data_IF_280888400658
#
_entry.id   IF_280888400658
#
_cell.length_a   1.000
_cell.length_b   1.000
_cell.length_c   1.000
_cell.angle_alpha   90.00
_cell.angle_beta   90.00
_cell.angle_gamma   90.00
#
_symmetry.space_group_name_H-M   'P 1'
#
loop_
_entity.id
_entity.type
_entity.pdbx_description
1 polymer ?
#
# COMPACT_ATOMS: atom_id res chain seq x y z
N UNK A 1 -5.83 4.87 -20.04
CA UNK A 1 -5.08 4.46 -19.04
C UNK A 1 -5.28 4.60 -17.29
N UNK A 2 -5.06 3.76 -16.79
CA UNK A 2 -5.92 3.36 -15.60
C UNK A 2 -5.37 3.85 -14.45
N UNK A 3 -5.35 4.48 -12.94
CA UNK A 3 -4.61 4.39 -11.70
C UNK A 3 -5.48 4.16 -10.65
N UNK A 4 -5.17 2.51 -10.07
CA UNK A 4 -6.06 1.89 -9.35
C UNK A 4 -5.18 2.81 -7.87
N UNK A 5 -6.16 2.60 -6.98
CA UNK A 5 -6.17 3.23 -5.62
C UNK A 5 -5.32 4.10 -5.19
N UNK A 6 -5.78 5.66 -6.05
CA UNK A 6 -5.21 6.65 -6.56
C UNK A 6 -5.01 7.50 -5.53
N UNK A 7 -5.74 7.22 -4.21
CA UNK A 7 -5.82 8.28 -3.05
C UNK A 7 -5.45 9.44 -3.48
N UNK A 8 -5.41 10.50 -2.95
CA UNK A 8 -4.84 11.56 -3.07
C UNK A 8 -3.80 12.09 -4.30
N UNK A 9 -3.24 10.96 -5.24
CA UNK A 9 -2.54 11.52 -6.28
C UNK A 9 -2.66 11.00 -7.30
N UNK A 10 -3.28 11.24 -8.64
CA UNK A 10 -3.62 11.60 -9.59
C UNK A 10 -3.47 12.80 -10.66
N UNK A 11 -3.69 11.88 -11.81
CA UNK A 11 -3.57 12.89 -12.67
C UNK A 11 -5.28 12.43 -13.50
N UNK A 12 -5.80 13.60 -13.89
CA UNK A 12 -7.12 13.83 -14.47
C UNK A 12 -7.13 13.35 -16.10
N UNK A 13 -6.13 12.87 -16.48
CA UNK A 13 -5.53 12.41 -18.14
C UNK A 13 -5.89 10.93 -17.97
N UNK A 14 -5.48 10.64 -16.66
CA UNK A 14 -6.04 9.00 -16.58
C UNK A 14 -7.68 8.99 -15.81
N UNK A 15 -7.88 7.37 -16.25
CA UNK A 15 -9.00 7.08 -15.15
C UNK A 15 -8.73 6.43 -13.89
N UNK A 16 -9.19 6.90 -12.76
CA UNK A 16 -8.41 7.20 -11.53
C UNK A 16 -9.33 6.88 -10.68
N UNK A 17 -9.51 5.37 -9.56
CA UNK A 17 -9.64 4.63 -8.90
C UNK A 17 -9.77 4.73 -7.50
N UNK A 18 -10.30 4.75 -6.82
CA UNK A 18 -10.13 4.57 -5.68
C UNK A 18 -11.61 4.02 -4.33
N UNK A 19 -11.53 3.76 -3.05
CA UNK A 19 -12.25 3.31 -2.18
C UNK A 19 -13.49 4.24 -1.63
N UNK A 20 -12.37 5.32 -1.09
CA UNK A 20 -12.86 6.41 -1.07
C UNK A 20 -12.34 7.75 -1.66
N UNK A 21 -13.28 8.53 -2.28
CA UNK A 21 -12.98 9.69 -2.92
C UNK A 21 -13.91 10.72 -2.79
N UNK A 22 -13.71 12.05 -2.55
CA UNK A 22 -14.43 13.59 -2.43
C UNK A 22 -14.32 14.19 -3.64
N UNK A 23 -13.10 13.67 -4.73
CA UNK A 23 -13.39 14.46 -5.71
C UNK A 23 -14.10 13.59 -7.11
N UNK A 24 -14.86 14.28 -8.02
CA UNK A 24 -15.91 13.52 -8.88
C UNK A 24 -14.92 13.16 -9.57
N UNK A 25 -14.00 13.51 -10.05
CA UNK A 25 -13.03 12.71 -11.23
C UNK A 25 -12.72 11.39 -10.69
N UNK A 26 -12.68 10.96 -9.53
CA UNK A 26 -12.27 10.03 -9.50
C UNK A 26 -13.37 8.96 -9.02
N UNK A 27 -13.50 7.69 -9.71
CA UNK A 27 -14.42 6.38 -9.46
C UNK A 27 -13.84 5.67 -8.21
N UNK A 28 -14.95 5.93 -7.23
CA UNK A 28 -15.44 5.32 -5.96
C UNK A 28 -15.84 4.10 -6.33
N UNK A 29 -14.57 2.96 -6.24
CA UNK A 29 -14.69 1.28 -6.20
C UNK A 29 -14.22 0.69 -5.31
N UNK A 30 -14.71 -0.52 -4.99
CA UNK A 30 -13.68 -1.48 -4.30
C UNK A 30 -13.31 -2.45 -5.54
N UNK A 31 -12.05 -2.23 -4.90
CA UNK A 31 -11.25 -3.20 -5.85
C UNK A 31 -11.14 -4.63 -5.43
N UNK A 32 -11.94 -5.14 -4.23
CA UNK A 32 -11.66 -6.43 -4.18
C UNK A 32 -13.37 -7.32 -4.78
N UNK A 33 -14.05 -6.54 -5.53
CA UNK A 33 -15.09 -7.03 -6.50
C UNK A 33 -14.75 -7.03 -7.87
N UNK A 34 -13.20 -6.74 -8.05
CA UNK A 34 -13.01 -6.79 -10.17
C UNK A 34 -12.50 -5.54 -9.76
N UNK A 35 -12.41 -4.97 -11.13
CA UNK A 35 -12.04 -3.74 -11.74
C UNK A 35 -13.00 -3.05 -12.85
N UNK A 36 -13.83 -2.34 -12.67
CA UNK A 36 -15.45 -2.19 -13.17
C UNK A 36 -15.01 -1.62 -14.83
N UNK A 37 -14.15 -2.16 -15.61
CA UNK A 37 -14.12 -1.59 -16.99
C UNK A 37 -13.76 -3.16 -17.80
N UNK A 38 -13.94 -3.25 -18.98
CA UNK A 38 -14.01 -4.25 -19.81
C UNK A 38 -12.51 -4.73 -19.90
N UNK A 39 -12.07 -5.96 -20.67
CA UNK A 39 -11.39 -6.58 -20.80
C UNK A 39 -10.61 -5.68 -22.27
N UNK A 40 -9.09 -5.32 -21.91
CA UNK A 40 -8.50 -4.62 -22.89
C UNK A 40 -8.47 -3.47 -22.90
N UNK A 41 -9.26 -2.29 -21.87
CA UNK A 41 -9.56 -1.33 -22.15
C UNK A 41 -8.36 -0.31 -21.53
N UNK A 42 -7.51 -0.50 -21.29
CA UNK A 42 -6.46 0.30 -20.80
C UNK A 42 -5.05 -0.17 -21.39
N UNK A 43 -4.00 0.83 -22.22
CA UNK A 43 -2.56 0.82 -22.69
C UNK A 43 -1.72 0.85 -21.49
N UNK A 44 -2.06 1.55 -19.92
CA UNK A 44 -1.69 1.07 -18.80
C UNK A 44 -2.31 0.86 -17.57
N UNK A 45 -1.98 -0.19 -16.57
CA UNK A 45 -2.46 0.39 -15.63
C UNK A 45 -1.32 0.72 -14.51
N UNK A 46 -1.66 1.79 -13.35
CA UNK A 46 -0.72 1.76 -12.79
C UNK A 46 -1.68 1.68 -10.99
N UNK A 47 -0.66 0.93 -10.47
CA UNK A 47 -0.73 1.34 -8.88
C UNK A 47 0.09 1.40 -7.90
N UNK A 48 0.34 2.31 -7.09
CA UNK A 48 1.32 2.57 -5.82
C UNK A 48 0.90 2.62 -4.41
N UNK A 49 1.43 1.85 -3.72
CA UNK A 49 0.97 1.59 -2.28
C UNK A 49 -0.58 1.04 -2.28
N UNK A 50 -0.89 0.25 -3.09
CA UNK A 50 -2.31 -0.65 -3.01
C UNK A 50 -1.89 -2.20 -2.18
N UNK A 51 -1.17 -2.90 -2.96
CA UNK A 51 -0.89 -4.06 -3.17
C UNK A 51 -0.32 -5.01 -2.04
N UNK A 52 0.36 -4.01 -1.23
CA UNK A 52 0.50 -4.07 0.31
C UNK A 52 -0.49 -4.79 1.26
N UNK A 53 -1.26 -3.61 1.30
CA UNK A 53 -2.73 -3.83 2.02
C UNK A 53 -3.67 -4.35 1.75
N UNK A 54 -3.35 -5.18 0.62
CA UNK A 54 -3.91 -6.56 -0.01
C UNK A 54 -3.43 -7.86 0.98
N UNK A 55 -4.19 -8.81 1.17
CA UNK A 55 -4.06 -10.37 1.33
C UNK A 55 -3.56 -10.66 0.28
N UNK A 56 -2.62 -12.18 0.21
CA UNK A 56 -1.87 -12.62 -0.79
C UNK A 56 -3.05 -12.79 -1.65
N UNK A 57 -4.09 -13.44 -1.62
CA UNK A 57 -5.04 -13.69 -2.26
C UNK A 57 -6.09 -12.70 -3.30
N UNK A 58 -6.07 -11.51 -2.45
CA UNK A 58 -6.55 -10.49 -2.85
C UNK A 58 -5.73 -10.03 -3.99
N UNK A 59 -3.95 -9.27 -3.57
CA UNK A 59 -3.41 -9.02 -4.26
C UNK A 59 -3.20 -9.85 -5.79
N UNK A 60 -3.31 -10.74 -5.30
CA UNK A 60 -3.10 -12.30 -7.16
C UNK A 60 -4.73 -12.21 -7.75
N UNK A 61 -5.61 -11.44 -6.98
CA UNK A 61 -7.00 -11.33 -8.08
C UNK A 61 -7.16 -9.74 -8.10
N UNK A 62 -6.06 -8.96 -7.79
CA UNK A 62 -5.84 -7.35 -8.74
C UNK A 62 -4.74 -7.98 -9.65
N UNK A 63 -3.70 -8.82 -9.67
CA UNK A 63 -3.24 -8.78 -10.88
C UNK A 63 -3.24 -9.12 -12.23
N UNK A 64 -4.89 -10.13 -11.81
CA UNK A 64 -5.46 -10.85 -12.80
C UNK A 64 -5.87 -9.82 -13.04
N UNK A 65 -7.01 -8.85 -12.79
CA UNK A 65 -7.70 -8.34 -12.95
C UNK A 65 -6.49 -6.47 -13.90
N UNK A 66 -5.54 -6.66 -13.47
CA UNK A 66 -4.90 -5.68 -14.06
C UNK A 66 -4.63 -5.98 -15.56
N UNK A 67 -4.34 -7.72 -15.30
CA UNK A 67 -3.90 -8.43 -16.81
C UNK A 67 -5.22 -8.66 -17.78
N UNK A 68 -6.20 -8.43 -17.29
CA UNK A 68 -7.41 -8.32 -17.62
C UNK A 68 -8.09 -7.68 -18.77
N UNK A 69 -7.98 -6.06 -17.66
CA UNK A 69 -8.19 -4.86 -18.24
C UNK A 69 -6.94 -4.32 -19.07
N UNK A 70 -5.98 -4.83 -19.36
CA UNK A 70 -4.83 -4.12 -19.78
C UNK A 70 -5.03 -4.68 -21.53
N UNK A 71 -5.13 -3.63 -22.54
CA UNK A 71 -4.59 -4.08 -24.11
C UNK A 71 -3.50 -4.61 -24.70
N UNK A 72 -3.44 -5.47 -24.95
CA UNK A 72 -2.39 -6.47 -25.75
C UNK A 72 -1.17 -5.49 -25.99
N UNK A 73 0.19 -5.62 -24.90
CA UNK A 73 1.49 -4.84 -24.94
C UNK A 73 1.17 -3.83 -23.96
N UNK A 74 -0.07 -3.89 -23.56
CA UNK A 74 -0.38 -2.67 -22.35
C UNK A 74 0.40 -3.10 -21.20
N UNK A 75 1.22 -1.69 -20.30
CA UNK A 75 2.09 -1.52 -19.23
C UNK A 75 1.21 -1.51 -17.84
N UNK A 76 1.71 -2.84 -16.83
CA UNK A 76 1.63 -2.48 -15.99
C UNK A 76 2.53 -2.11 -15.19
N UNK A 77 2.19 -0.72 -14.13
CA UNK A 77 3.43 -0.96 -13.43
C UNK A 77 3.04 -0.67 -11.97
N UNK A 78 3.73 -0.90 -11.07
CA UNK A 78 3.37 -1.50 -9.84
C UNK A 78 4.63 -0.80 -8.99
N UNK A 79 4.45 0.02 -7.82
CA UNK A 79 5.13 0.69 -6.54
C UNK A 79 3.93 0.19 -5.40
N UNK A 80 5.45 -0.66 -4.47
CA UNK A 80 5.43 -1.06 -3.23
C UNK A 80 6.33 -0.65 -2.45
N UNK A 81 6.80 -0.44 -1.39
CA UNK A 81 7.53 -0.65 0.11
C UNK A 81 8.60 -1.92 -0.62
N UNK A 82 9.99 -1.29 -0.89
CA UNK A 82 11.16 -2.24 -1.20
C UNK A 82 11.17 -3.37 -0.18
N UNK A 83 10.84 -4.50 0.45
CA UNK A 83 11.28 -5.56 1.13
C UNK A 83 12.73 -5.97 1.35
N UNK A 84 13.54 -6.00 0.67
CA UNK A 84 14.97 -6.10 0.25
C UNK A 84 15.71 -5.02 0.74
N UNK A 85 15.84 -3.71 0.07
CA UNK A 85 16.18 -2.48 0.65
C UNK A 85 16.31 -2.21 2.11
N UNK A 86 14.85 -2.39 2.70
CA UNK A 86 14.35 -2.14 4.08
C UNK A 86 15.34 -3.30 4.84
N UNK A 87 15.11 -4.65 4.41
CA UNK A 87 15.72 -5.65 5.17
C UNK A 87 17.11 -5.31 5.26
N UNK A 88 18.46 -5.18 4.14
CA UNK A 88 19.36 -5.01 3.86
C UNK A 88 19.82 -3.76 5.02
N UNK A 89 19.40 -2.83 4.61
CA UNK A 89 19.65 -1.42 5.38
C UNK A 89 19.28 -2.19 7.17
N UNK A 90 18.51 -2.49 7.52
CA UNK A 90 18.12 -2.65 8.80
C UNK A 90 19.26 -4.08 9.29
N UNK A 91 19.45 -4.70 8.93
CA UNK A 91 21.14 -5.44 8.97
C UNK A 91 22.12 -4.60 8.75
N UNK A 92 22.14 -4.15 8.13
CA UNK A 92 23.51 -3.20 7.83
C UNK A 92 23.80 -2.45 9.10
N UNK A 93 22.40 -1.46 9.66
CA UNK A 93 22.66 -0.62 10.59
C UNK A 93 22.45 -0.98 11.98
N UNK A 94 22.02 -2.77 11.81
CA UNK A 94 21.82 -3.33 13.43
C UNK A 94 23.14 -3.50 13.57
N UNK A 95 24.13 -3.80 12.76
CA UNK A 95 25.85 -4.61 12.64
C UNK A 95 26.36 -3.12 13.07
N UNK A 96 26.31 -1.91 12.72
CA UNK A 96 26.81 -0.63 12.74
C UNK A 96 26.28 -0.08 14.17
N UNK A 97 25.45 -0.17 14.69
CA UNK A 97 25.05 -0.52 15.93
C UNK A 97 25.70 -1.00 17.32
N UNK A 98 25.52 -2.21 16.68
CA UNK A 98 26.10 -3.24 17.76
C UNK A 98 28.05 -3.08 17.87
N UNK A 99 27.92 -2.76 16.72
CA UNK A 99 29.36 -2.23 16.89
C UNK A 99 30.02 -0.80 17.65
N UNK A 100 28.98 -0.16 18.49
CA UNK A 100 29.51 0.89 19.06
C UNK A 100 28.88 2.52 18.35
N UNK A 101 28.43 2.23 17.00
CA UNK A 101 28.06 3.60 16.07
C UNK A 101 26.61 4.04 16.99
N UNK A 102 27.16 4.95 17.15
CA UNK A 102 25.41 5.47 18.30
C UNK A 102 24.58 6.43 17.09
N UNK A 103 25.05 6.56 16.05
CA UNK A 103 24.34 7.70 14.87
C UNK A 103 23.67 6.56 14.31
N UNK A 104 24.57 5.25 13.81
CA UNK A 104 23.66 4.19 12.99
C UNK A 104 22.83 3.30 14.87
N UNK A 105 23.00 3.71 15.19
CA UNK A 105 22.05 2.51 16.40
C UNK A 105 20.27 3.85 16.57
N UNK A 106 20.35 5.13 15.87
CA UNK A 106 19.31 5.68 15.76
C UNK A 106 19.02 5.64 14.58
N UNK A 107 19.65 5.27 13.51
CA UNK A 107 18.58 4.88 12.13
C UNK A 107 18.26 2.79 12.12
N UNK A 108 19.24 2.37 13.16
CA UNK A 108 18.46 1.11 13.13
C UNK A 108 17.15 1.17 13.67
N UNK A 109 17.04 1.94 14.75
CA UNK A 109 15.71 1.94 15.93
C UNK A 109 14.47 2.62 14.53
N UNK A 110 14.36 3.43 13.43
CA UNK A 110 13.77 3.98 12.45
C UNK A 110 14.07 3.04 11.37
N UNK A 111 14.71 1.78 10.83
CA UNK A 111 14.94 1.17 10.11
C UNK A 111 13.95 -0.19 10.74
N UNK A 112 13.76 -0.14 12.07
CA UNK A 112 13.28 -1.63 12.83
C UNK A 112 11.74 -1.06 12.71
N UNK A 113 11.17 -0.13 12.97
CA UNK A 113 10.25 0.33 12.11
C UNK A 113 9.62 0.73 11.17
N UNK A 114 10.20 0.77 10.23
CA UNK A 114 10.48 0.43 8.81
C UNK A 114 9.84 -0.77 8.56
N UNK A 115 10.66 -1.59 8.58
CA UNK A 115 10.17 -3.28 8.63
C UNK A 115 9.00 -3.56 9.56
N UNK A 116 8.60 -3.15 10.77
CA UNK A 116 7.91 -3.75 11.31
C UNK A 116 6.24 -2.93 11.68
N UNK A 117 6.30 -1.65 11.66
CA UNK A 117 5.15 -0.60 11.87
C UNK A 117 4.01 -1.06 11.45
N UNK A 118 4.26 -1.38 10.08
CA UNK A 118 2.89 -1.39 9.25
C UNK A 118 2.28 -2.50 9.30
N UNK A 119 3.16 -3.68 9.81
CA UNK A 119 2.66 -5.12 9.67
C UNK A 119 1.79 -5.52 11.00
N UNK A 120 2.06 -4.46 12.19
CA UNK A 120 1.89 -4.69 13.52
C UNK A 120 1.20 -3.54 14.27
N UNK A 121 0.87 -2.40 13.43
CA UNK A 121 0.25 -1.53 13.89
C UNK A 121 -1.35 -1.66 14.26
N UNK A 122 -1.79 -0.94 15.46
CA UNK A 122 -3.15 -1.20 15.72
C UNK A 122 -4.08 0.10 16.08
N UNK A 123 -3.39 1.14 15.66
CA UNK A 123 -3.70 2.60 15.57
C UNK A 123 -3.07 3.39 14.65
N UNK A 124 -3.65 4.04 14.08
CA UNK A 124 -3.11 5.02 12.52
C UNK A 124 -2.10 6.01 13.50
N UNK A 125 -1.62 5.56 12.07
CA UNK A 125 0.41 6.16 12.29
C UNK A 125 0.91 5.32 12.88
N UNK A 126 0.52 4.29 13.75
CA UNK A 126 1.65 3.24 14.43
C UNK A 126 2.70 4.23 15.49
N UNK A 127 3.84 3.43 15.12
CA UNK A 127 5.04 3.96 16.08
C UNK A 127 5.81 5.08 14.67
N UNK A 128 5.72 4.41 13.27
CA UNK A 128 6.45 5.65 12.77
C UNK A 128 5.95 7.02 12.68
N UNK A 129 4.85 7.37 12.61
CA UNK A 129 3.65 8.00 12.82
C UNK A 129 4.09 9.84 13.75
N UNK A 130 4.24 9.40 14.77
CA UNK A 130 4.69 9.81 16.07
C UNK A 130 6.12 10.33 15.94
N UNK A 131 7.18 9.12 15.56
CA UNK A 131 8.36 9.71 15.51
C UNK A 131 8.54 10.78 14.72
N UNK A 132 8.07 10.56 13.34
CA UNK A 132 8.15 11.38 11.89
C UNK A 132 7.75 12.79 12.73
N UNK A 133 6.84 13.00 13.40
CA UNK A 133 5.92 14.31 13.80
C UNK A 133 6.76 14.51 14.83
N UNK A 134 7.91 13.84 15.82
CA UNK A 134 8.52 14.90 17.15
C UNK A 134 9.69 15.79 16.57
N UNK A 135 9.99 16.75 17.58
CA UNK A 135 10.43 17.90 17.32
C UNK A 135 12.05 17.23 17.80
N UNK A 136 11.98 16.65 18.03
CA UNK A 136 12.93 15.83 18.77
C UNK A 136 13.51 14.60 17.94
N UNK A 137 13.56 14.64 17.07
CA UNK A 137 13.91 13.48 16.20
C UNK A 137 15.90 13.85 15.84
N UNK A 138 16.07 12.64 15.63
CA UNK A 138 17.78 13.32 15.77
C UNK A 138 18.36 13.02 14.18
N UNK A 139 17.98 11.86 13.63
CA UNK A 139 17.96 11.80 11.75
C UNK A 139 17.24 11.36 10.76
N UNK A 140 16.40 12.97 10.84
CA UNK A 140 15.67 13.59 10.20
C UNK A 140 15.43 13.29 8.45
N UNK A 141 17.30 13.66 8.05
CA UNK A 141 17.64 13.56 6.96
C UNK A 141 17.54 12.14 6.44
N UNK A 142 18.02 11.21 7.20
CA UNK A 142 17.96 9.72 7.29
C UNK A 142 16.73 9.55 6.66
N UNK A 143 15.64 9.88 7.51
CA UNK A 143 13.79 9.54 7.65
C UNK A 143 13.67 9.98 6.50
N UNK A 144 13.50 10.93 6.26
CA UNK A 144 13.38 11.99 4.69
C UNK A 144 14.29 11.44 3.51
N UNK A 145 14.99 10.71 3.45
CA UNK A 145 15.56 10.53 2.55
C UNK A 145 15.18 8.51 2.03
N UNK A 146 14.58 7.89 3.04
CA UNK A 146 13.85 7.22 3.42
C UNK A 146 12.11 6.97 2.04
N UNK A 147 11.52 7.93 3.26
CA UNK A 147 9.97 8.16 2.98
C UNK A 147 9.19 9.15 1.89
N UNK A 148 10.21 10.17 2.21
CA UNK A 148 10.31 10.95 0.79
C UNK A 148 8.96 12.00 1.38
N UNK A 149 8.08 12.54 0.78
CA UNK A 149 6.58 13.07 0.63
C UNK A 149 6.00 12.85 2.06
N UNK A 150 6.21 11.89 2.55
CA UNK A 150 5.31 11.04 3.79
C UNK A 150 5.96 12.16 5.05
N UNK A 151 7.36 12.73 5.21
CA UNK A 151 8.10 12.92 6.29
C UNK A 151 7.49 13.96 6.24
N UNK A 152 7.50 14.97 5.33
CA UNK A 152 7.02 16.18 4.98
C UNK A 152 5.72 16.44 5.48
N UNK A 153 4.95 15.86 5.15
CA UNK A 153 3.58 15.95 4.85
C UNK A 153 3.43 15.72 7.06
N UNK A 154 4.31 14.73 7.41
CA UNK A 154 3.85 14.45 8.93
C UNK A 154 4.90 15.76 9.99
N UNK A 155 5.86 16.64 9.76
CA UNK A 155 6.29 17.72 9.82
C UNK A 155 5.20 19.24 9.70
N UNK A 156 4.62 19.11 8.63
CA UNK A 156 3.71 19.95 8.33
C UNK A 156 2.94 20.28 9.65
N UNK A 157 3.00 21.08 10.48
CA UNK A 157 1.60 21.72 11.31
C UNK A 157 0.30 21.66 10.50
N UNK A 158 -0.35 21.40 10.88
CA UNK A 158 -2.06 21.13 9.85
C UNK A 158 -1.83 22.70 9.78
N UNK A 159 -1.54 23.49 8.74
CA UNK A 159 -1.97 24.78 8.03
C UNK A 159 -3.67 24.49 8.46
N UNK A 160 -4.14 25.22 8.53
CA UNK A 160 -5.74 25.24 9.11
C UNK A 160 -6.24 25.82 7.83
N UNK A 161 -6.10 24.38 6.58
CA UNK A 161 -6.36 25.06 5.84
C UNK A 161 -8.09 25.77 5.79
N UNK A 162 -8.61 26.57 5.34
CA UNK A 162 -9.55 27.64 6.01
C UNK A 162 -10.40 26.77 4.49
N UNK A 163 -10.84 25.22 5.38
CA UNK A 163 -11.61 24.71 5.16
C UNK A 163 -13.36 25.53 5.42
N UNK A 164 -13.43 25.88 3.84
CA UNK A 164 -14.97 26.46 4.34
C UNK A 164 -16.04 25.43 5.38
N UNK A 165 -16.33 26.56 6.08
CA UNK A 165 -16.94 25.68 7.63
C UNK A 165 -17.92 24.52 7.04
N UNK A 166 -17.77 24.17 7.48
CA UNK A 166 -18.99 23.09 6.96
C UNK A 166 -19.82 23.35 7.53
N UNK A 167 -21.02 23.45 6.51
CA UNK A 167 -22.58 23.62 7.03
C UNK A 167 -22.98 22.92 7.99
N UNK A 168 -23.64 23.86 8.54
CA UNK A 168 -24.27 23.05 9.96
C UNK A 168 -24.93 21.57 10.23
N UNK A 169 -25.50 21.40 8.61
CA UNK A 169 -25.71 20.02 8.69
C UNK A 169 -24.93 18.88 8.94
N UNK A 170 -23.84 19.24 8.19
CA UNK A 170 -22.34 18.52 8.53
C UNK A 170 -21.46 18.34 10.23
N UNK A 171 -22.03 19.55 10.32
CA UNK A 171 -21.38 19.51 12.13
C UNK A 171 -22.53 18.39 12.62
N UNK A 172 -23.36 18.71 12.81
CA UNK A 172 -24.74 18.00 13.06
C UNK A 172 -24.24 16.47 12.98
N UNK A 173 -23.96 16.28 11.81
CA UNK A 173 -24.38 14.42 11.56
C UNK A 173 -22.82 14.18 12.11
N UNK A 174 -22.10 15.16 12.21
CA UNK A 174 -19.96 14.48 13.06
C UNK A 174 -20.39 14.47 14.42
N UNK A 175 -21.11 15.36 14.62
CA UNK A 175 -21.41 15.23 16.17
C UNK A 175 -22.05 13.78 16.33
N UNK A 176 -23.11 13.44 16.12
CA UNK A 176 -24.55 12.39 15.76
C UNK A 176 -23.74 11.28 15.88
N UNK A 177 -22.78 11.16 14.99
CA UNK A 177 -22.05 10.10 14.35
C UNK A 177 -20.85 10.03 15.52
N UNK A 178 -20.18 10.51 16.09
CA UNK A 178 -19.03 10.60 17.37
C UNK A 178 -19.62 10.60 18.51
N UNK A 179 -21.12 10.74 18.52
CA UNK A 179 -21.70 10.23 19.85
C UNK A 179 -22.54 8.92 19.49
N UNK A 180 -23.06 8.71 18.51
CA UNK A 180 -23.53 7.12 17.89
C UNK A 180 -21.91 6.12 18.68
N UNK A 181 -21.08 6.33 17.53
CA UNK A 181 -19.48 5.91 17.97
C UNK A 181 -19.37 5.78 19.78
N UNK A 182 -19.35 6.76 20.07
CA UNK A 182 -18.87 7.02 21.93
C UNK A 182 -20.16 5.65 22.52
N UNK A 183 -21.24 5.57 22.73
CA UNK A 183 -22.12 5.01 22.77
C UNK A 183 -22.03 3.80 22.93
N UNK A 184 -21.80 3.29 21.20
CA UNK A 184 -21.27 1.70 20.68
C UNK A 184 -20.55 1.33 21.46
N UNK A 185 -19.39 1.86 21.73
CA UNK A 185 -18.24 1.42 21.94
C UNK A 185 -18.02 0.88 23.74
N UNK A 186 -19.72 1.84 24.17
CA UNK A 186 -19.55 1.98 25.78
C UNK A 186 -20.13 0.34 25.69
N UNK A 187 -21.47 0.40 25.20
CA UNK A 187 -22.25 -1.33 24.83
C UNK A 187 -21.56 -2.26 24.50
N UNK A 188 -20.73 -2.20 23.77
CA UNK A 188 -19.99 -3.48 23.13
C UNK A 188 -18.59 -3.70 24.46
N UNK A 189 -18.57 -2.49 25.21
CA UNK A 189 -17.17 -2.90 26.09
C UNK A 189 -17.88 -3.41 27.47
N UNK A 190 -19.48 -2.86 27.91
CA UNK A 190 -20.16 -3.67 28.82
C UNK A 190 -20.56 -4.73 28.69
N UNK A 191 -20.95 -5.05 27.27
CA UNK A 191 -21.47 -6.77 26.40
C UNK A 191 -20.72 -7.41 26.68
N UNK A 192 -19.46 -7.20 26.31
CA UNK A 192 -18.08 -8.25 25.78
C UNK A 192 -17.38 -8.19 26.91
N UNK A 193 -17.21 -6.99 28.02
CA UNK A 193 -16.24 -6.65 28.24
C UNK A 193 -15.01 -6.39 28.05
N UNK A 194 -13.45 -5.65 28.59
CA UNK A 194 -12.84 -4.87 28.26
C UNK A 194 -11.45 -5.48 27.42
N UNK A 195 -11.36 -6.26 27.35
CA UNK A 195 -11.11 -7.59 26.56
C UNK A 195 -11.22 -7.75 25.18
N UNK A 196 -12.34 -8.23 24.87
CA UNK A 196 -12.74 -8.67 24.06
C UNK A 196 -13.41 -7.61 23.13
N UNK A 197 -13.66 -6.58 23.54
CA UNK A 197 -14.04 -4.73 23.14
C UNK A 197 -12.42 -4.56 22.74
N UNK A 198 -11.40 -4.68 23.05
CA UNK A 198 -10.49 -4.35 22.47
C UNK A 198 -9.46 -5.14 21.28
N UNK A 199 -10.12 -6.39 21.02
CA UNK A 199 -9.59 -7.29 20.19
C UNK A 199 -10.69 -7.08 18.95
N UNK A 200 -11.98 -6.39 19.02
CA UNK A 200 -12.75 -6.09 18.26
C UNK A 200 -12.51 -4.65 17.94
N UNK A 201 -12.17 -3.73 18.37
CA UNK A 201 -11.55 -2.35 18.11
C UNK A 201 -10.12 -2.85 17.12
N UNK A 202 -8.97 -3.52 17.69
CA UNK A 202 -8.02 -4.06 16.86
C UNK A 202 -8.28 -4.29 15.45
N UNK A 203 -9.29 -5.18 15.50
CA UNK A 203 -9.76 -6.69 14.33
C UNK A 203 -10.45 -5.20 13.21
N UNK A 204 -11.49 -4.62 13.88
CA UNK A 204 -11.68 -3.18 12.93
C UNK A 204 -10.95 -2.26 12.47
N UNK A 205 -10.09 -1.80 13.17
CA UNK A 205 -8.73 -0.93 12.26
C UNK A 205 -8.01 -2.02 11.86
N UNK A 206 -7.35 -2.90 11.29
CA UNK A 206 -6.89 -4.03 10.83
C UNK A 206 -7.92 -4.14 9.32
N UNK A 207 -9.02 -4.23 9.80
CA UNK A 207 -9.73 -4.16 8.55
C UNK A 207 -9.82 -2.35 7.40
N UNK A 208 -9.44 -1.57 7.91
CA UNK A 208 -9.52 -0.70 7.30
C UNK A 208 -8.82 -0.34 5.94
N UNK A 209 -7.68 -0.86 6.09
CA UNK A 209 -7.15 -1.20 4.39
C UNK A 209 -5.32 0.05 5.27
N UNK A 210 -5.46 0.36 6.45
CA UNK A 210 -3.97 1.13 7.11
C UNK A 210 -3.01 -0.08 6.50
N UNK A 211 -2.96 -1.14 7.14
CA UNK A 211 -2.05 -1.46 7.89
C UNK A 211 -1.56 -2.74 6.42
N UNK A 212 -0.01 -3.06 6.12
CA UNK A 212 0.30 -3.96 5.59
C UNK A 212 0.01 -5.62 5.84
N UNK A 213 -0.45 -5.86 4.86
CA UNK A 213 -0.81 -7.32 4.75
C UNK A 213 0.05 -8.27 4.44
N UNK A 214 0.63 -7.98 3.63
CA UNK A 214 2.52 -8.39 2.65
C UNK A 214 3.08 -7.50 2.73
N UNK A 215 4.54 -8.19 2.40
CA UNK A 215 5.51 -7.65 1.55
C UNK A 215 6.19 -8.31 0.48
N UNK A 216 6.77 -7.37 -0.37
CA UNK A 216 7.14 -7.83 -1.38
C UNK A 216 8.24 -7.35 -1.68
N UNK A 217 9.01 -7.69 -2.78
CA UNK A 217 10.66 -7.38 -3.14
C UNK A 217 10.69 -8.00 -4.62
N UNK A 218 11.49 -7.45 -5.30
CA UNK A 218 11.97 -8.13 -6.68
C UNK A 218 11.50 -9.57 -7.17
N UNK A 219 11.80 -10.01 -6.40
CA UNK A 219 12.06 -11.50 -6.88
C UNK A 219 10.67 -12.07 -7.09
N UNK A 220 9.70 -12.01 -5.47
CA UNK A 220 8.17 -12.31 -5.47
C UNK A 220 7.71 -11.45 -5.89
N UNK A 221 7.78 -10.77 -6.72
CA UNK A 221 6.97 -9.58 -7.51
C UNK A 221 7.00 -10.50 -9.33
N UNK A 222 8.02 -10.58 -9.49
CA UNK A 222 8.58 -11.03 -11.08
C UNK A 222 7.55 -12.81 -11.06
N UNK A 223 7.95 -13.37 -10.05
CA UNK A 223 7.40 -14.34 -9.96
C UNK A 223 5.90 -14.56 -10.37
N UNK A 224 5.35 -14.13 -9.37
CA UNK A 224 4.01 -13.63 -9.06
C UNK A 224 3.50 -12.86 -10.93
N UNK A 225 3.83 -12.04 -11.17
CA UNK A 225 3.62 -11.07 -12.47
C UNK A 225 3.76 -12.11 -13.51
N UNK A 226 4.77 -13.19 -13.52
CA UNK A 226 5.27 -13.93 -14.49
C UNK A 226 3.69 -14.91 -14.23
N UNK A 227 3.20 -15.56 -13.08
CA UNK A 227 2.25 -16.57 -13.49
C UNK A 227 1.24 -16.11 -12.86
N UNK A 228 0.61 -14.48 -13.54
CA UNK A 228 -0.36 -14.32 -14.42
C UNK A 228 -0.31 -14.00 -15.69
N UNK A 229 0.91 -14.25 -16.54
CA UNK A 229 1.18 -14.15 -17.86
C UNK A 229 1.98 -12.94 -18.45
N UNK A 230 2.27 -12.45 -17.60
CA UNK A 230 2.85 -10.44 -17.50
C UNK A 230 4.40 -11.24 -18.02
N UNK A 231 4.79 -10.49 -19.16
CA UNK A 231 6.07 -10.51 -19.61
C UNK A 231 6.87 -9.71 -19.55
N UNK A 232 8.37 -9.40 -19.58
CA UNK A 232 9.17 -8.25 -19.87
C UNK A 232 9.51 -7.53 -18.38
N UNK A 233 9.39 -7.92 -17.45
CA UNK A 233 9.74 -7.60 -15.94
C UNK A 233 10.98 -6.92 -15.89
N UNK A 234 10.65 -5.45 -15.56
CA UNK A 234 11.68 -4.69 -15.38
C UNK A 234 11.58 -3.85 -13.88
N UNK A 235 13.11 -4.08 -13.10
CA UNK A 235 13.11 -3.16 -12.33
C UNK A 235 13.24 -1.38 -12.93
N UNK A 236 12.29 -0.54 -12.41
CA UNK A 236 12.90 0.69 -12.88
C UNK A 236 12.83 1.77 -11.71
N UNK A 237 12.97 3.05 -12.18
CA UNK A 237 13.15 4.26 -11.42
C UNK A 237 12.52 5.01 -11.35
N UNK A 238 11.89 5.78 -9.91
CA UNK A 238 10.44 6.56 -10.42
C UNK A 238 10.71 7.34 -11.82
N UNK A 239 11.39 7.63 -12.11
CA UNK A 239 11.64 8.59 -13.48
C UNK A 239 11.71 7.72 -14.66
N UNK A 240 12.43 6.37 -14.98
CA UNK A 240 11.56 5.37 -15.58
C UNK A 240 10.40 4.79 -16.67
N UNK A 241 10.39 4.92 -17.46
CA UNK A 241 9.05 4.09 -17.60
C UNK A 241 8.82 3.49 -18.99
N UNK A 242 7.78 2.42 -19.53
CA UNK A 242 7.53 1.86 -21.02
C UNK A 242 6.23 3.33 -20.98
N UNK A 243 5.73 3.17 -20.21
CA UNK A 243 4.94 4.32 -20.45
C UNK A 243 5.10 5.72 -20.92
N UNK A 244 4.08 6.62 -22.18
CA UNK A 244 4.53 7.12 -22.86
C UNK A 244 4.31 8.65 -22.07
N UNK A 245 5.29 9.06 -21.90
CA UNK A 245 5.27 10.78 -20.80
C UNK A 245 5.21 10.66 -19.60
N UNK A 246 5.39 9.57 -18.93
CA UNK A 246 5.03 9.22 -17.88
C UNK A 246 5.52 10.36 -16.24
N UNK A 247 6.84 10.64 -17.17
CA UNK A 247 7.50 11.71 -15.63
C UNK A 247 6.01 12.91 -15.84
N UNK A 248 5.55 13.13 -17.08
CA UNK A 248 4.42 14.84 -16.59
C UNK A 248 3.23 14.43 -16.11
N UNK A 249 2.90 13.04 -15.63
CA UNK A 249 1.77 12.49 -14.91
C UNK A 249 2.31 12.91 -13.11
N UNK A 250 3.71 13.03 -12.60
CA UNK A 250 4.11 13.11 -11.36
C UNK A 250 3.46 12.46 -10.61
N UNK A 251 3.14 11.25 -11.08
CA UNK A 251 2.41 9.80 -10.01
C UNK A 251 3.58 9.60 -8.96
N UNK A 252 5.03 9.47 -9.65
CA UNK A 252 5.87 8.44 -8.54
C UNK A 252 7.30 9.67 -7.93
N UNK A 253 7.14 11.01 -9.04
CA UNK A 253 8.33 11.79 -8.60
C UNK A 253 7.84 13.56 -8.92
N UNK A 254 8.22 14.48 -8.44
CA UNK A 254 7.86 15.45 -9.09
C UNK A 254 9.41 15.99 -9.13
N UNK A 255 9.55 16.67 -10.62
CA UNK A 255 10.54 17.33 -10.90
C UNK A 255 12.41 16.46 -10.92
N UNK A 256 12.19 16.49 -9.46
CA UNK A 256 14.19 16.29 -9.05
C UNK A 256 13.91 15.70 -8.18
N UNK A 257 12.69 15.03 -7.25
CA UNK A 257 12.18 14.38 -6.07
C UNK A 257 11.56 13.15 -6.21
N UNK A 258 11.97 11.84 -5.38
CA UNK A 258 11.49 10.97 -5.73
C UNK A 258 10.14 10.79 -4.37
N UNK A 259 9.17 10.87 -4.76
CA UNK A 259 8.02 10.98 -3.47
C UNK A 259 8.34 9.80 -2.58
N UNK A 260 8.23 8.98 -2.54
CA UNK A 260 8.70 7.73 -1.92
C UNK A 260 9.45 6.84 -2.45
N UNK A 261 11.20 7.19 -1.86
CA UNK A 261 12.14 6.34 -2.08
C UNK A 261 12.37 5.50 -1.68
N UNK A 262 11.28 4.81 -0.62
CA UNK A 262 11.72 3.41 -0.12
C UNK A 262 11.25 2.45 -0.66
N UNK A 263 10.40 3.05 -2.01
CA UNK A 263 9.35 1.87 -2.91
C UNK A 263 10.73 1.22 -4.07
N UNK A 264 10.02 0.44 -4.45
CA UNK A 264 10.51 -0.85 -5.03
C UNK A 264 9.50 -0.01 -6.49
N UNK A 265 9.78 0.19 -7.79
CA UNK A 265 9.02 0.58 -9.15
C UNK A 265 9.88 -0.86 -9.80
N UNK A 266 8.53 -1.41 -10.12
CA UNK A 266 8.57 -2.17 -11.64
C UNK A 266 7.63 -2.01 -12.88
N UNK A 267 8.08 -2.68 -13.63
CA UNK A 267 6.86 -3.02 -14.56
C UNK A 267 7.03 -4.04 -15.56
N UNK A 268 5.45 -4.48 -16.04
CA UNK A 268 5.65 -5.33 -16.82
C UNK A 268 4.32 -5.09 -17.76
N UNK A 269 4.80 -6.32 -19.51
CA UNK A 269 4.04 -6.06 -20.56
C UNK A 269 3.51 -7.41 -20.62
N UNK A 270 1.90 -6.90 -20.73
CA UNK A 270 0.86 -7.95 -21.27
C UNK A 270 1.20 -8.56 -22.75
N UNK A 271 1.61 -9.54 -23.16
CA UNK A 271 1.87 -10.29 -24.65
C UNK A 271 0.71 -9.80 -25.35
N UNK A 272 1.28 -9.64 -26.35
CA UNK A 272 0.09 -9.09 -27.50
C UNK A 272 -0.31 -10.41 -28.03
N UNK A 273 0.09 -11.55 -27.97
CA UNK A 273 -0.32 -12.79 -28.15
C UNK A 273 -0.85 -13.38 -27.09
N UNK A 274 -1.80 -12.73 -26.00
CA UNK A 274 -2.09 -13.75 -24.97
C UNK A 274 -3.64 -14.02 -25.38
N UNK A 275 -3.43 -14.88 -26.09
CA UNK A 275 -4.64 -15.80 -25.75
C UNK A 275 -5.28 -16.11 -24.54
N UNK A 276 -6.22 -16.12 -23.98
CA UNK A 276 -6.76 -16.39 -22.57
C UNK A 276 -6.87 -17.73 -22.08
N UNK A 277 -5.30 -18.65 -21.49
CA UNK A 277 -5.53 -19.38 -21.10
C UNK A 277 -6.11 -19.29 -19.96
N UNK A 278 -7.14 -19.49 -19.37
CA UNK A 278 -8.14 -18.89 -17.93
C UNK A 278 -6.96 -20.31 -17.54
N UNK A 279 -6.24 -19.68 -16.21
CA UNK A 279 -5.37 -20.22 -15.10
C UNK A 279 -6.57 -20.99 -14.26
N UNK A 280 -6.83 -22.38 -14.47
CA UNK A 280 -7.23 -23.19 -13.60
C UNK A 280 -7.00 -22.55 -12.10
N UNK A 281 -8.27 -22.39 -11.29
CA UNK A 281 -8.39 -22.53 -9.53
C UNK A 281 -7.40 -23.82 -9.50
N UNK A 282 -6.15 -23.65 -8.97
CA UNK A 282 -5.52 -24.32 -7.69
C UNK A 282 -6.58 -24.94 -6.78
N UNK A 283 -7.06 -26.28 -6.86
CA UNK A 283 -7.67 -26.77 -6.06
C UNK A 283 -6.63 -27.20 -4.72
N UNK A 284 -7.44 -26.80 -3.61
CA UNK A 284 -6.21 -26.90 -2.22
C UNK A 284 -5.63 -28.25 -2.41
N UNK A 285 -4.69 -29.05 -2.28
CA UNK A 285 -4.19 -30.16 -1.80
C UNK A 285 -4.92 -30.56 -0.88
N UNK A 286 -5.92 -31.96 -0.57
CA UNK A 286 -6.55 -32.21 0.29
C UNK A 286 -6.06 -32.79 1.30
N UNK A 287 -5.83 -32.19 2.57
CA UNK A 287 -5.38 -32.47 4.06
C UNK A 287 -5.26 -33.76 4.40
N UNK A 288 -5.65 -34.87 3.65
CA UNK A 288 -5.39 -36.22 3.90
C UNK A 288 -4.79 -37.16 3.89
N UNK A 289 -3.57 -36.55 3.66
CA UNK A 289 -2.33 -38.10 3.44
C UNK A 289 -1.04 -37.59 4.26
N UNK A 290 -1.22 -36.65 5.44
CA UNK A 290 0.16 -36.56 6.42
C UNK A 290 -0.19 -37.77 7.46
N UNK A 291 -1.35 -38.22 7.82
CA UNK A 291 -1.58 -39.12 9.00
C UNK A 291 -1.91 -39.97 8.43
N UNK A 292 -1.38 -41.05 7.96
CA UNK A 292 -1.12 -42.11 7.73
C UNK A 292 0.64 -42.90 8.53
N UNK A 293 1.72 -41.54 7.65
CA UNK A 293 2.80 -41.97 8.20
C UNK A 293 3.40 -42.46 9.98
N UNK A 294 2.55 -42.14 10.91
CA UNK A 294 3.61 -42.45 12.44
C UNK A 294 2.82 -43.12 13.15
N UNK A 295 1.86 -44.34 12.56
CA UNK A 295 1.82 -45.80 13.56
C UNK A 295 2.60 -47.03 12.32
N UNK A 296 3.64 -47.35 12.85
CA UNK A 296 4.33 -48.76 12.02
C UNK A 296 5.57 -48.31 12.78
#
# INVERSE_FOLDING_TARGET
MLNVGCGRRYDRRWVNLDLASRDASVVQYDINKGIPFADGSFDAVYHSHVLEHLKPDQGERLLQECFRVLAPGGVLRIVVPDLETIARLYLQKHQQAWSGDEDAAVDYNWMKMELLDQLVRDQSGGRMGPYMASSAIQNSDFVRQRVGDEFSLCQATPEIETVRKPSLMLRFRAITRSFRERWARRCVRWLLGTKKAAALREGLFRGQGEIHRWMYDRYSLRHLCQEYGFEKFNVCTAFESRIEDYVQYQLDADQEAIRKPDSLFIECVKPISAVITKATPRTEPAENELLSAKVA
#
